data_IF_689582297281
#
_entry.id   IF_689582297281
#
_cell.length_a   1.000
_cell.length_b   1.000
_cell.length_c   1.000
_cell.angle_alpha   90.00
_cell.angle_beta   90.00
_cell.angle_gamma   90.00
#
_symmetry.space_group_name_H-M   'P 1'
#
loop_
_entity.id
_entity.type
_entity.pdbx_description
1 polymer ?
#
# COMPACT_ATOMS: atom_id res chain seq x y z
N UNK A 1 63.71 -7.13 3.43
CA UNK A 1 64.14 -5.41 2.88
C UNK A 1 62.77 -4.88 3.50
N UNK A 2 63.08 -4.00 5.36
CA UNK A 2 62.35 -3.54 5.68
C UNK A 2 61.72 -1.87 5.35
N UNK A 3 60.48 -2.04 5.35
CA UNK A 3 59.99 -0.50 5.86
C UNK A 3 58.68 -0.64 6.41
N UNK A 4 57.97 -0.23 7.56
CA UNK A 4 58.54 0.91 8.32
C UNK A 4 57.09 1.50 7.95
N UNK A 5 56.17 1.14 9.06
CA UNK A 5 55.27 2.47 9.87
C UNK A 5 54.95 3.93 9.68
N UNK A 6 53.65 4.09 9.40
CA UNK A 6 53.09 5.53 9.65
C UNK A 6 51.71 5.23 10.34
N UNK A 7 51.50 5.51 11.81
CA UNK A 7 51.00 5.79 12.77
C UNK A 7 50.72 7.42 12.58
N UNK A 8 48.90 7.89 12.45
CA UNK A 8 48.71 8.90 12.35
C UNK A 8 47.78 8.91 12.82
N UNK A 9 47.73 9.36 14.54
CA UNK A 9 46.66 9.45 15.17
C UNK A 9 45.91 11.14 15.15
N UNK A 10 44.55 11.56 14.67
CA UNK A 10 43.56 12.52 14.69
C UNK A 10 42.50 12.53 15.80
N UNK A 11 43.10 13.24 16.97
CA UNK A 11 42.22 13.29 18.51
C UNK A 11 41.53 14.97 17.89
N UNK A 12 40.24 14.41 17.29
CA UNK A 12 39.42 15.68 17.23
C UNK A 12 38.26 15.72 18.00
N UNK A 13 38.61 16.52 19.11
CA UNK A 13 38.07 16.99 20.19
C UNK A 13 36.43 17.56 19.47
N UNK A 14 35.29 17.46 19.34
CA UNK A 14 33.76 17.95 19.08
C UNK A 14 33.47 18.01 20.12
N UNK A 15 32.98 19.32 20.43
CA UNK A 15 32.28 19.97 21.52
C UNK A 15 31.14 19.71 21.18
N UNK A 16 30.02 18.83 22.35
CA UNK A 16 29.01 18.88 22.57
C UNK A 16 28.15 20.53 22.75
N UNK A 17 27.42 21.24 21.88
CA UNK A 17 26.43 22.65 22.14
C UNK A 17 25.35 21.78 22.47
N UNK A 18 24.92 21.64 23.77
CA UNK A 18 23.70 21.72 24.77
C UNK A 18 22.67 22.66 24.18
N UNK A 19 21.67 22.74 22.89
CA UNK A 19 21.11 23.55 22.49
C UNK A 19 19.62 23.31 23.11
N UNK A 20 19.42 24.18 24.19
CA UNK A 20 17.74 24.09 24.88
C UNK A 20 16.49 23.94 23.92
N UNK A 21 16.11 23.36 23.74
CA UNK A 21 14.65 23.68 23.01
C UNK A 21 13.72 24.50 23.85
N UNK A 22 12.70 25.70 23.55
CA UNK A 22 12.02 26.40 24.22
C UNK A 22 11.13 25.39 23.65
N UNK A 23 9.69 24.36 24.90
CA UNK A 23 9.04 24.28 24.65
C UNK A 23 7.48 24.98 24.28
N UNK A 24 6.75 25.00 23.36
CA UNK A 24 5.70 25.58 22.90
C UNK A 24 4.35 25.19 23.93
N UNK A 25 4.40 26.31 24.58
CA UNK A 25 3.00 26.73 25.79
C UNK A 25 1.86 27.42 24.95
N UNK A 26 0.89 26.29 24.48
CA UNK A 26 -0.12 26.85 24.06
C UNK A 26 -1.31 26.09 24.44
N UNK A 27 -1.48 26.10 25.51
CA UNK A 27 -3.15 25.90 26.00
C UNK A 27 -4.22 26.38 25.50
N UNK A 28 -4.70 26.73 24.51
CA UNK A 28 -6.08 27.61 24.09
C UNK A 28 -6.95 26.52 24.32
N UNK A 29 -7.81 26.67 25.79
CA UNK A 29 -8.88 25.96 25.58
C UNK A 29 -9.67 26.85 24.68
N UNK A 30 -11.17 26.05 24.10
CA UNK A 30 -12.79 26.99 23.36
C UNK A 30 -13.45 27.00 24.57
N UNK A 31 -13.67 28.54 24.68
CA UNK A 31 -15.12 28.33 25.71
C UNK A 31 -15.91 27.09 25.09
N UNK A 32 -16.87 26.40 25.91
CA UNK A 32 -17.90 25.83 26.11
C UNK A 32 -18.98 26.54 26.10
N UNK A 33 -19.66 26.83 24.59
CA UNK A 33 -21.23 27.22 24.47
C UNK A 33 -21.63 26.29 24.29
N UNK A 34 -22.60 25.62 25.48
CA UNK A 34 -23.75 24.54 25.66
C UNK A 34 -24.72 25.71 25.01
N UNK A 35 -24.69 25.27 23.67
CA UNK A 35 -25.97 25.30 23.23
C UNK A 35 -27.29 24.25 23.87
N UNK A 36 -28.05 24.56 24.23
CA UNK A 36 -29.19 23.73 24.62
C UNK A 36 -30.08 23.43 23.63
N UNK A 37 -30.26 22.28 22.91
CA UNK A 37 -31.11 21.67 22.21
C UNK A 37 -31.87 21.26 22.75
N UNK A 38 -33.45 22.46 22.79
CA UNK A 38 -34.61 22.16 23.17
C UNK A 38 -34.97 20.79 22.10
N UNK A 39 -35.31 19.71 22.98
CA UNK A 39 -36.51 18.88 22.21
C UNK A 39 -37.78 19.27 21.73
N UNK A 40 -37.98 19.33 20.47
CA UNK A 40 -38.82 19.71 19.49
C UNK A 40 -39.90 18.27 20.07
N UNK A 41 -40.53 19.03 20.86
CA UNK A 41 -42.08 17.88 20.67
C UNK A 41 -42.42 18.37 19.80
N UNK A 42 -42.89 16.76 18.69
CA UNK A 42 -44.06 17.01 17.58
C UNK A 42 -45.47 16.47 18.67
N UNK A 43 -45.69 17.28 18.26
CA UNK A 43 -47.37 17.04 18.72
C UNK A 43 -47.94 17.16 17.01
N UNK A 44 -48.49 15.90 16.89
CA UNK A 44 -49.92 15.66 16.35
C UNK A 44 -49.04 14.23 15.06
N UNK A 45 -50.00 13.22 15.51
CA UNK A 45 -50.12 12.18 14.77
C UNK A 45 -51.01 12.10 13.34
N UNK A 46 -50.23 12.46 12.38
CA UNK A 46 -50.57 12.26 11.04
C UNK A 46 -49.97 11.18 10.43
N UNK A 47 -50.56 10.08 10.13
CA UNK A 47 -49.57 8.92 9.77
C UNK A 47 -50.25 9.18 8.16
N UNK A 48 -49.07 10.67 7.67
CA UNK A 48 -48.91 10.67 6.28
C UNK A 48 -47.69 9.88 5.58
N UNK A 49 -47.99 8.89 4.62
CA UNK A 49 -47.55 8.48 3.81
C UNK A 49 -46.14 9.06 3.30
N UNK A 50 -45.00 8.77 3.04
CA UNK A 50 -43.99 9.17 2.40
C UNK A 50 -44.31 9.93 1.30
N UNK A 51 -44.29 11.14 1.17
CA UNK A 51 -44.42 11.89 -0.38
C UNK A 51 -44.03 10.84 -1.52
N UNK A 52 -44.38 10.88 -2.26
CA UNK A 52 -44.39 9.92 -3.46
C UNK A 52 -43.46 10.27 -4.65
N UNK A 53 -42.29 10.43 -4.36
CA UNK A 53 -41.32 11.06 -5.53
C UNK A 53 -41.67 11.47 -6.99
N UNK A 54 -42.02 12.77 -7.37
CA UNK A 54 -42.47 12.85 -9.06
C UNK A 54 -41.86 11.80 -10.06
N UNK A 55 -42.97 10.95 -10.59
CA UNK A 55 -42.48 9.63 -11.25
C UNK A 55 -42.20 10.48 -12.38
N UNK A 56 -40.72 10.98 -13.12
CA UNK A 56 -40.22 11.19 -13.73
C UNK A 56 -38.60 11.28 -13.66
N UNK A 57 -37.87 10.49 -12.65
CA UNK A 57 -36.53 10.47 -12.13
C UNK A 57 -36.60 9.08 -13.56
N UNK A 58 -35.24 9.03 -14.34
CA UNK A 58 -35.03 7.75 -14.96
C UNK A 58 -34.21 7.16 -13.68
N UNK A 59 -34.73 5.61 -14.05
CA UNK A 59 -33.66 4.87 -12.39
C UNK A 59 -32.75 5.16 -12.14
N UNK A 60 -32.12 5.84 -11.53
CA UNK A 60 -30.85 5.25 -10.75
C UNK A 60 -30.32 4.34 -10.68
N UNK A 61 -29.80 3.24 -11.67
CA UNK A 61 -30.03 2.10 -11.84
C UNK A 61 -28.32 2.47 -10.58
N UNK A 62 -29.05 1.66 -9.13
CA UNK A 62 -27.72 1.61 -8.37
C UNK A 62 -26.80 0.39 -9.27
N UNK A 63 -25.70 0.71 -9.85
CA UNK A 63 -24.88 -0.59 -9.93
C UNK A 63 -24.90 -1.09 -8.81
N UNK A 64 -25.29 -2.32 -9.59
CA UNK A 64 -25.28 -3.57 -8.46
C UNK A 64 -23.58 -3.75 -8.10
N UNK A 65 -23.10 -4.45 -7.11
CA UNK A 65 -21.97 -3.95 -6.66
C UNK A 65 -21.13 -4.51 -7.83
N UNK A 66 -20.49 -3.50 -8.37
CA UNK A 66 -19.49 -3.68 -9.62
C UNK A 66 -18.78 -4.78 -8.85
N UNK A 67 -18.67 -5.68 -9.75
CA UNK A 67 -18.34 -7.05 -9.37
C UNK A 67 -16.45 -6.24 -9.27
N UNK A 68 -15.97 -6.77 -8.17
CA UNK A 68 -14.75 -6.18 -7.87
C UNK A 68 -13.80 -6.85 -8.54
N UNK A 69 -13.55 -6.67 -9.60
CA UNK A 69 -12.20 -6.99 -10.32
C UNK A 69 -10.97 -7.83 -9.57
N UNK A 70 -10.93 -8.72 -9.08
CA UNK A 70 -9.93 -9.04 -7.87
C UNK A 70 -8.72 -10.03 -8.68
N UNK A 71 -7.61 -9.67 -8.82
CA UNK A 71 -6.21 -11.00 -9.43
C UNK A 71 -6.23 -11.68 -7.98
N UNK A 72 -6.49 -12.74 -8.30
CA UNK A 72 -5.71 -13.97 -7.39
C UNK A 72 -4.70 -14.26 -8.02
N UNK A 73 -3.85 -14.89 -6.92
CA UNK A 73 -2.53 -15.94 -7.21
C UNK A 73 -1.69 -15.79 -5.95
N UNK A 74 -0.88 -16.64 -6.75
CA UNK A 74 0.36 -17.22 -5.12
C UNK A 74 1.68 -16.93 -6.00
N UNK A 75 2.67 -15.90 -5.12
CA UNK A 75 3.87 -16.07 -5.27
C UNK A 75 5.01 -17.21 -4.60
N UNK A 76 5.54 -17.75 -5.74
CA UNK A 76 6.11 -18.62 -5.10
C UNK A 76 7.91 -18.55 -5.68
N UNK A 77 8.75 -18.63 -4.52
CA UNK A 77 10.43 -18.24 -4.22
C UNK A 77 11.13 -19.56 -5.41
N UNK A 78 12.04 -19.37 -6.07
CA UNK A 78 12.69 -20.39 -6.60
C UNK A 78 13.61 -20.94 -5.48
N UNK A 79 13.71 -22.30 -5.31
CA UNK A 79 14.73 -23.28 -4.31
C UNK A 79 15.89 -22.32 -4.39
N UNK A 80 17.12 -21.99 -5.43
CA UNK A 80 18.07 -21.54 -5.38
C UNK A 80 18.19 -20.14 -4.74
N UNK A 81 16.90 -19.36 -4.65
CA UNK A 81 17.07 -18.32 -3.83
C UNK A 81 16.56 -18.14 -2.65
N UNK A 82 16.19 -19.00 -1.90
CA UNK A 82 15.87 -19.12 -0.62
C UNK A 82 16.61 -18.65 0.86
N UNK A 83 17.76 -18.85 0.76
CA UNK A 83 19.01 -18.35 1.51
C UNK A 83 19.25 -16.81 1.18
N UNK A 84 19.12 -16.72 0.17
CA UNK A 84 18.43 -14.54 -0.39
C UNK A 84 17.55 -13.94 -0.07
N UNK A 85 16.19 -14.42 0.38
CA UNK A 85 14.70 -13.98 0.12
C UNK A 85 15.33 -13.68 2.24
N UNK A 86 16.09 -13.90 2.93
CA UNK A 86 16.33 -13.64 4.53
C UNK A 86 15.19 -13.73 5.43
N UNK A 87 15.20 -13.86 6.59
CA UNK A 87 13.44 -13.98 7.56
C UNK A 87 13.52 -12.76 7.00
N UNK A 88 13.55 -11.47 6.75
CA UNK A 88 13.33 -9.85 6.98
C UNK A 88 12.50 -9.63 5.85
N UNK A 89 12.75 -10.22 4.77
CA UNK A 89 12.46 -9.59 3.36
C UNK A 89 11.04 -9.44 3.42
N UNK A 90 11.10 -8.40 2.71
CA UNK A 90 9.59 -7.76 2.61
C UNK A 90 8.96 -8.07 1.22
N UNK A 91 8.09 -8.69 1.14
CA UNK A 91 7.27 -8.88 -0.21
C UNK A 91 6.57 -7.94 -0.72
N UNK A 92 6.82 -7.21 -1.99
CA UNK A 92 5.71 -6.32 -2.83
C UNK A 92 5.05 -6.98 -4.04
N UNK A 93 3.74 -7.38 -4.23
CA UNK A 93 3.33 -7.12 -5.51
C UNK A 93 3.13 -6.73 -5.88
N UNK A 94 3.31 -5.88 -7.06
CA UNK A 94 2.44 -4.33 -7.83
C UNK A 94 2.72 -4.94 -9.00
N UNK A 95 1.06 -4.27 -9.09
CA UNK A 95 0.46 -4.29 -10.60
C UNK A 95 0.74 -3.31 -11.50
N UNK A 96 1.37 -3.52 -12.42
CA UNK A 96 1.13 -2.32 -13.33
C UNK A 96 0.70 -2.59 -14.70
N UNK A 97 -0.04 -1.38 -15.45
CA UNK A 97 -0.97 -1.48 -16.23
C UNK A 97 0.00 -1.62 -17.58
N UNK A 98 0.00 -3.13 -18.53
CA UNK A 98 0.41 -3.42 -19.79
C UNK A 98 1.13 -2.46 -21.02
N UNK A 99 -0.71 -1.45 -20.70
CA UNK A 99 -0.54 -0.52 -22.00
C UNK A 99 0.53 0.29 -21.21
N UNK A 100 0.69 1.18 -20.37
CA UNK A 100 1.56 1.94 -19.81
C UNK A 100 2.59 2.30 -19.55
N UNK A 101 2.24 0.87 -18.38
CA UNK A 101 3.84 0.70 -17.35
C UNK A 101 3.26 1.33 -16.28
N UNK A 102 2.24 2.29 -15.95
CA UNK A 102 1.81 3.33 -14.78
C UNK A 102 1.98 1.96 -13.74
N UNK A 103 2.42 1.83 -12.46
CA UNK A 103 1.37 1.52 -11.26
C UNK A 103 0.45 1.65 -10.94
N UNK A 104 -0.80 0.80 -10.82
CA UNK A 104 -2.18 0.78 -10.62
C UNK A 104 -2.05 0.58 -8.93
N UNK A 105 -1.81 -0.72 -8.75
CA UNK A 105 -1.96 -1.43 -7.52
C UNK A 105 -0.81 -1.82 -6.72
N UNK A 106 -0.44 -1.80 -5.44
CA UNK A 106 -0.02 -2.23 -4.81
C UNK A 106 0.07 -2.90 -3.31
N UNK A 107 0.76 -4.08 -3.22
CA UNK A 107 0.56 -4.65 -1.95
C UNK A 107 1.72 -5.32 -1.34
N UNK A 108 2.03 -4.64 0.05
CA UNK A 108 3.16 -4.92 0.64
C UNK A 108 2.94 -6.29 1.90
N UNK A 109 3.89 -6.69 1.74
CA UNK A 109 3.66 -7.68 3.22
C UNK A 109 5.09 -8.17 3.89
N UNK A 110 5.19 -8.11 5.31
CA UNK A 110 6.16 -8.43 5.96
C UNK A 110 5.95 -9.72 6.20
N UNK A 111 7.44 -10.39 6.32
CA UNK A 111 7.65 -11.81 6.56
C UNK A 111 7.18 -12.83 5.86
N UNK A 112 6.50 -12.62 4.23
CA UNK A 112 6.00 -13.22 3.68
C UNK A 112 6.94 -14.84 3.58
N UNK A 113 5.62 -15.74 3.96
CA UNK A 113 6.27 -17.35 3.92
C UNK A 113 5.99 -17.68 2.02
N UNK A 114 6.62 -18.82 1.70
CA UNK A 114 6.27 -19.16 0.16
C UNK A 114 5.76 -20.34 0.22
N UNK A 115 5.19 -20.78 -0.08
CA UNK A 115 4.35 -20.49 -1.02
C UNK A 115 3.57 -19.23 -0.85
N UNK A 116 3.48 -17.91 -1.02
CA UNK A 116 2.49 -17.01 -0.40
C UNK A 116 1.03 -16.63 -1.63
N UNK A 117 -0.27 -16.79 -0.93
CA UNK A 117 -1.08 -16.09 -1.64
C UNK A 117 -1.32 -14.91 -1.61
N UNK A 118 -1.74 -14.56 -2.86
CA UNK A 118 -1.99 -12.53 -2.75
C UNK A 118 -3.55 -12.54 -3.51
N UNK A 119 -3.40 -11.40 -3.04
CA UNK A 119 -5.00 -10.92 -3.80
C UNK A 119 -5.30 -9.32 -3.78
N UNK A 120 -4.81 -8.94 -5.10
CA UNK A 120 -5.31 -7.53 -5.52
C UNK A 120 -6.53 -7.55 -5.95
N UNK A 121 -6.81 -5.98 -5.67
CA UNK A 121 -8.38 -5.32 -6.12
C UNK A 121 -8.03 -3.94 -6.47
N UNK A 122 -9.23 -3.24 -6.31
CA UNK A 122 -9.25 -2.17 -6.59
C UNK A 122 -8.83 -1.20 -5.26
N UNK A 123 -9.00 -1.71 -4.36
CA UNK A 123 -8.69 -1.56 -2.76
C UNK A 123 -7.36 -1.11 -2.81
N UNK A 124 -6.66 -2.31 -3.78
CA UNK A 124 -4.89 -1.94 -3.53
C UNK A 124 -4.76 -0.80 -4.59
N UNK A 125 -5.41 0.43 -4.83
CA UNK A 125 -4.88 1.27 -6.02
C UNK A 125 -4.00 2.43 -5.06
N UNK A 126 -3.35 2.67 -5.74
CA UNK A 126 -2.59 3.97 -4.86
C UNK A 126 -2.88 5.23 -5.51
N UNK A 127 -3.68 5.35 -6.19
CA UNK A 127 -4.72 6.92 -6.82
C UNK A 127 -5.85 6.75 -6.73
N UNK A 128 -6.66 7.38 -5.97
CA UNK A 128 -8.51 7.72 -6.11
C UNK A 128 -8.73 7.38 -7.44
N UNK A 129 -9.97 6.67 -8.37
CA UNK A 129 -10.16 7.35 -9.09
C UNK A 129 -9.11 6.25 -10.03
N UNK A 130 -8.56 5.44 -10.27
CA UNK A 130 -7.20 4.98 -11.01
C UNK A 130 -8.13 3.37 -11.41
N UNK A 131 -8.98 3.00 -12.44
CA UNK A 131 -9.75 2.26 -12.44
C UNK A 131 -9.00 0.82 -12.50
N UNK A 132 -8.89 -0.22 -11.86
CA UNK A 132 -8.33 -1.99 -11.50
C UNK A 132 -9.38 -2.46 -12.72
N UNK A 133 -8.61 -2.39 -14.54
CA UNK A 133 -9.43 -2.94 -15.29
C UNK A 133 -8.31 -3.78 -15.86
N UNK A 134 -7.56 -3.39 -16.12
CA UNK A 134 -6.01 -4.48 -16.72
C UNK A 134 -5.92 -4.43 -18.58
N UNK A 135 -5.28 -5.18 -18.88
CA UNK A 135 -4.47 -5.84 -18.46
C UNK A 135 -3.12 -5.53 -17.51
N UNK A 136 -3.13 -6.01 -16.53
CA UNK A 136 -1.59 -6.00 -16.05
C UNK A 136 -0.40 -6.62 -16.07
N UNK A 137 0.84 -6.03 -15.63
CA UNK A 137 2.07 -6.76 -15.58
C UNK A 137 2.58 -6.76 -13.92
N UNK A 138 2.06 -8.03 -13.68
CA UNK A 138 2.52 -8.24 -11.83
C UNK A 138 4.26 -8.71 -11.95
N UNK A 139 4.57 -7.87 -10.69
CA UNK A 139 5.88 -7.90 -10.21
C UNK A 139 6.04 -8.63 -8.95
N UNK A 140 6.67 -9.55 -8.76
CA UNK A 140 6.56 -9.89 -7.26
C UNK A 140 8.13 -9.54 -7.13
N UNK A 141 8.14 -8.79 -6.42
CA UNK A 141 9.41 -8.18 -5.12
C UNK A 141 10.07 -8.77 -4.05
N UNK A 142 10.83 -8.90 -3.56
CA UNK A 142 11.11 -9.15 -2.33
C UNK A 142 12.58 -8.17 -1.71
N UNK A 143 12.04 -6.81 -1.23
CA UNK A 143 13.09 -6.14 -1.02
C UNK A 143 14.12 -6.42 0.30
N UNK A 144 15.18 -6.61 0.64
CA UNK A 144 16.13 -7.04 1.52
C UNK A 144 16.25 -5.89 2.78
N UNK A 145 15.70 -4.54 2.12
CA UNK A 145 16.35 -3.39 2.97
C UNK A 145 14.98 -3.27 3.35
N UNK A 146 13.61 -3.86 2.95
CA UNK A 146 12.03 -3.14 3.57
C UNK A 146 11.95 -2.07 2.49
N UNK A 147 12.53 -1.52 1.47
CA UNK A 147 12.60 -0.39 0.83
C UNK A 147 11.25 -0.55 -0.35
N UNK A 148 10.34 0.55 -0.40
CA UNK A 148 9.68 0.52 -1.70
C UNK A 148 10.14 0.84 -3.17
N UNK A 149 11.20 1.00 -3.14
CA UNK A 149 12.20 1.55 -4.21
C UNK A 149 13.47 0.22 -4.23
N UNK A 150 13.04 0.09 -5.89
CA UNK A 150 14.08 -1.25 -6.28
C UNK A 150 15.69 -1.13 -5.43
N UNK A 151 16.32 -2.06 -5.64
CA UNK A 151 17.82 -2.10 -5.16
C UNK A 151 18.20 -2.97 -5.87
N UNK A 152 19.76 -3.14 -5.60
CA UNK A 152 20.43 -4.06 -6.55
C UNK A 152 20.00 -4.88 -5.05
N UNK A 153 20.26 -6.04 -5.75
CA UNK A 153 20.30 -7.44 -5.19
C UNK A 153 18.70 -7.93 -4.85
N UNK A 154 17.74 -7.45 -4.96
CA UNK A 154 16.27 -7.42 -4.76
C UNK A 154 15.77 -8.66 -5.33
N UNK A 155 15.16 -9.41 -5.24
CA UNK A 155 14.98 -10.81 -5.50
C UNK A 155 13.29 -10.43 -6.31
N UNK A 156 13.51 -11.00 -7.96
CA UNK A 156 12.31 -10.25 -8.57
C UNK A 156 11.40 -11.54 -8.94
N UNK A 157 10.39 -11.56 -9.68
CA UNK A 157 9.65 -12.58 -10.29
C UNK A 157 8.59 -11.72 -11.49
N UNK A 158 7.98 -12.39 -12.67
CA UNK A 158 7.03 -11.11 -12.95
C UNK A 158 5.74 -12.45 -13.59
N UNK A 159 4.57 -12.28 -13.69
CA UNK A 159 3.76 -12.43 -14.80
C UNK A 159 3.59 -11.56 -15.63
N UNK A 160 3.30 -11.48 -17.10
CA UNK A 160 2.77 -10.57 -17.83
C UNK A 160 1.17 -10.24 -18.68
N UNK A 161 0.63 -9.45 -18.96
CA UNK A 161 -0.77 -9.71 -19.49
C UNK A 161 -1.00 -9.96 -18.83
N UNK A 162 -2.02 -9.80 -17.22
CA UNK A 162 -2.92 -10.83 -16.69
C UNK A 162 -3.83 -10.11 -16.52
N UNK A 163 -5.08 -10.55 -16.96
CA UNK A 163 -6.67 -9.66 -16.74
C UNK A 163 -7.22 -9.45 -15.73
N UNK A 164 -7.87 -8.53 -15.36
CA UNK A 164 -8.74 -7.94 -14.28
C UNK A 164 -9.51 -8.97 -13.82
N UNK A 165 -9.57 -9.29 -12.66
CA UNK A 165 -10.26 -10.86 -12.38
C UNK A 165 -9.89 -12.08 -12.48
N UNK A 166 -8.48 -12.18 -13.02
CA UNK A 166 -7.66 -13.74 -13.67
C UNK A 166 -7.23 -14.63 -11.98
N UNK A 167 -8.39 -15.71 -11.88
CA UNK A 167 -7.43 -16.32 -10.23
C UNK A 167 -6.76 -17.25 -10.94
N UNK A 168 -5.74 -17.42 -10.13
CA UNK A 168 -4.91 -18.46 -9.79
C UNK A 168 -3.09 -17.95 -10.78
N UNK A 169 -3.00 -16.80 -10.64
CA UNK A 169 -1.90 -15.97 -11.06
C UNK A 169 -0.36 -16.44 -10.56
N UNK A 170 0.13 -17.10 -11.33
CA UNK A 170 1.68 -17.72 -10.64
C UNK A 170 2.50 -16.48 -10.52
N UNK A 171 3.67 -16.47 -9.81
CA UNK A 171 4.57 -15.58 -9.95
C UNK A 171 5.77 -16.20 -9.14
N UNK A 172 6.62 -16.64 -9.99
CA UNK A 172 7.71 -17.25 -9.94
C UNK A 172 8.83 -16.29 -9.52
N UNK A 173 9.51 -15.81 -8.41
CA UNK A 173 10.59 -15.40 -8.08
C UNK A 173 11.82 -15.76 -8.18
N UNK A 174 12.57 -15.27 -9.31
CA UNK A 174 13.61 -16.26 -9.81
C UNK A 174 15.21 -15.49 -10.26
N UNK A 175 14.90 -14.39 -10.21
CA UNK A 175 16.22 -13.49 -10.66
C UNK A 175 16.57 -12.59 -9.55
N UNK A 176 17.62 -12.31 -9.24
CA UNK A 176 17.92 -11.55 -8.21
C UNK A 176 18.26 -10.17 -9.19
N UNK A 177 18.13 -9.11 -9.20
CA UNK A 177 18.29 -7.53 -9.65
C UNK A 177 19.72 -7.44 -9.43
N UNK A 178 20.34 -6.23 -10.66
CA UNK A 178 21.58 -6.17 -10.78
C UNK A 178 22.02 -5.32 -9.80
#
# INVERSE_FOLDING_TARGET
MSRAAALMAFAGAIAVACGERPAPTASVSPPAEATSLRPLTSRDGTTGAPPALPAGHPPVSVGGPAESKVVEGEVRLAARLRDRAGPDGVLFVIARSSATGQVVAVRKEEHARFPFAFRLSAGDTMMEGVPFDGPFDLTARISRSGDAMPQPGDLEGTAKNVAAGAPGVAIVVEHVRP
#
